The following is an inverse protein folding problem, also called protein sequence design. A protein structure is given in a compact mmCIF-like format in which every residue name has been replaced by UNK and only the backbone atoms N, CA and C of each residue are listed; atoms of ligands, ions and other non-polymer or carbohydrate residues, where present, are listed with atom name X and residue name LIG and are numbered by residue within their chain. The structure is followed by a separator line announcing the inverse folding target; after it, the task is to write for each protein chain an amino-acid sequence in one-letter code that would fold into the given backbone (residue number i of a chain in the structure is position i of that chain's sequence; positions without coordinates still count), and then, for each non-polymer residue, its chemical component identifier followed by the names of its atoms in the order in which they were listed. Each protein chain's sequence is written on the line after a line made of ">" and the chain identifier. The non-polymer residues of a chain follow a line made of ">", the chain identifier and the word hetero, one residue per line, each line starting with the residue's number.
data_IF_902970545719
#
_entry.id   IF_902970545719
#
_cell.length_a   1.000
_cell.length_b   1.000
_cell.length_c   1.000
_cell.angle_alpha   90.00
_cell.angle_beta   90.00
_cell.angle_gamma   90.00
#
_symmetry.space_group_name_H-M   'P 1'
#
loop_
_entity.id
_entity.type
_entity.pdbx_description
1 polymer ?
#
# COMPACT_ATOMS: atom_id res chain seq x y z
N UNK A 1 33.45 -22.31 42.44
CA UNK A 1 32.84 -22.54 41.19
C UNK A 1 32.57 -21.22 40.83
N UNK A 2 33.16 -20.47 40.46
CA UNK A 2 32.59 -18.58 40.26
C UNK A 2 31.26 -18.73 39.36
N UNK A 3 30.16 -17.65 40.10
CA UNK A 3 29.48 -17.09 39.18
C UNK A 3 29.58 -16.08 38.03
N UNK A 4 29.32 -16.60 36.57
CA UNK A 4 29.47 -15.36 36.08
C UNK A 4 28.61 -13.98 35.58
N UNK A 5 29.12 -13.33 35.67
CA UNK A 5 28.17 -11.79 35.40
C UNK A 5 28.25 -11.76 34.16
N UNK A 6 27.25 -11.42 33.72
CA UNK A 6 27.11 -10.68 32.17
C UNK A 6 26.52 -8.77 32.86
N UNK A 7 27.52 -8.20 31.84
CA UNK A 7 27.34 -7.01 31.99
C UNK A 7 26.55 -6.13 31.04
N UNK A 8 25.68 -5.45 31.36
CA UNK A 8 24.40 -4.87 30.29
C UNK A 8 25.31 -3.86 29.48
N UNK A 9 24.71 -3.59 28.37
CA UNK A 9 24.94 -2.90 27.44
C UNK A 9 24.36 -1.58 27.53
N UNK A 10 24.46 -0.17 27.63
CA UNK A 10 23.71 1.00 27.49
C UNK A 10 23.34 1.15 26.35
N UNK A 11 22.05 2.09 25.95
CA UNK A 11 21.09 2.51 24.95
C UNK A 11 21.41 3.12 24.22
N UNK A 12 21.91 2.68 23.01
CA UNK A 12 21.85 3.98 21.66
C UNK A 12 21.11 4.60 21.26
N UNK A 13 21.00 5.64 21.48
CA UNK A 13 19.87 6.92 20.90
C UNK A 13 19.76 6.35 19.31
N UNK A 14 18.63 6.23 18.76
CA UNK A 14 19.11 6.12 17.27
C UNK A 14 17.48 6.97 17.21
N UNK A 15 18.16 8.57 16.74
CA UNK A 15 16.56 9.21 15.86
C UNK A 15 16.95 8.86 14.14
N UNK A 16 15.69 8.26 14.08
CA UNK A 16 15.48 8.37 12.59
C UNK A 16 14.40 8.92 11.59
N UNK A 17 15.30 10.48 10.90
CA UNK A 17 14.47 10.88 9.96
C UNK A 17 15.23 10.70 8.60
N UNK A 18 14.51 10.62 7.77
CA UNK A 18 14.72 10.18 6.53
C UNK A 18 14.70 11.54 5.79
N UNK A 19 15.64 12.05 4.77
CA UNK A 19 15.46 13.34 3.81
C UNK A 19 17.02 14.14 4.07
N UNK A 20 17.28 14.43 2.60
CA UNK A 20 18.12 14.23 1.76
C UNK A 20 19.28 14.66 1.65
N UNK A 21 19.91 13.83 1.32
CA UNK A 21 21.89 13.74 1.07
C UNK A 21 22.32 15.04 -0.06
N UNK A 22 22.43 16.37 0.92
CA UNK A 22 22.56 17.32 -0.26
C UNK A 22 24.36 17.23 0.40
N UNK A 23 25.71 16.98 -0.67
CA UNK A 23 27.11 16.90 -0.29
C UNK A 23 27.34 18.32 -0.32
N UNK A 24 28.00 18.57 0.94
CA UNK A 24 29.04 19.59 0.98
C UNK A 24 30.22 19.37 0.55
N UNK A 25 30.66 20.29 -0.01
CA UNK A 25 32.28 20.99 -0.64
C UNK A 25 32.87 20.98 0.76
N UNK A 26 34.31 20.85 0.88
CA UNK A 26 35.67 21.15 1.48
C UNK A 26 36.68 21.73 0.83
N UNK A 27 36.78 22.42 0.95
CA UNK A 27 38.11 23.43 0.18
C UNK A 27 39.25 23.33 1.12
N UNK A 28 40.60 23.48 0.65
CA UNK A 28 41.90 24.13 0.92
C UNK A 28 42.61 22.48 1.72
N UNK A 29 44.21 22.95 0.76
CA UNK A 29 44.41 24.28 -0.02
C UNK A 29 45.71 23.83 -0.38
N UNK A 30 45.89 24.35 -1.71
CA UNK A 30 47.12 24.69 -2.14
C UNK A 30 48.04 24.06 -1.77
N UNK A 31 49.37 23.41 -2.84
CA UNK A 31 50.57 23.62 -3.25
C UNK A 31 50.75 23.37 -4.98
N UNK A 32 51.64 24.47 -5.24
CA UNK A 32 52.20 24.73 -7.16
C UNK A 32 52.79 23.68 -7.47
N UNK A 33 52.91 23.47 -8.24
CA UNK A 33 53.90 22.46 -9.16
C UNK A 33 53.74 22.69 -10.58
N UNK A 34 54.12 23.45 -11.59
CA UNK A 34 54.98 23.62 -12.83
C UNK A 34 54.22 22.35 -13.82
N UNK A 35 53.44 22.78 -14.76
CA UNK A 35 53.68 22.52 -16.14
C UNK A 35 53.84 20.72 -16.68
N UNK A 36 52.70 20.23 -17.41
CA UNK A 36 52.67 19.34 -17.90
C UNK A 36 51.56 18.80 -18.36
N UNK A 37 50.93 19.59 -19.24
CA UNK A 37 50.06 19.54 -20.13
C UNK A 37 50.34 18.35 -21.30
N UNK A 38 49.78 16.91 -20.63
CA UNK A 38 49.26 15.70 -21.69
C UNK A 38 48.41 15.63 -21.97
N UNK A 39 47.82 16.48 -22.83
CA UNK A 39 46.65 15.74 -23.47
C UNK A 39 47.09 15.07 -24.93
N UNK A 40 46.97 14.11 -24.59
CA UNK A 40 46.78 12.74 -25.35
C UNK A 40 45.33 12.71 -26.26
N UNK A 41 45.40 13.66 -27.01
CA UNK A 41 44.97 13.54 -27.92
C UNK A 41 45.28 12.85 -29.29
N UNK A 42 45.49 11.37 -29.13
CA UNK A 42 45.76 10.58 -30.13
C UNK A 42 44.79 9.88 -31.00
N UNK A 43 45.19 11.02 -32.12
CA UNK A 43 44.25 10.89 -33.46
C UNK A 43 44.98 9.69 -33.89
N UNK A 44 44.45 8.38 -34.13
CA UNK A 44 44.32 7.40 -34.45
C UNK A 44 44.63 7.91 -35.81
N UNK A 45 45.94 8.26 -36.40
CA UNK A 45 46.03 8.76 -37.92
C UNK A 45 46.49 7.53 -38.44
N UNK A 46 45.63 6.88 -39.50
CA UNK A 46 46.02 5.78 -40.54
C UNK A 46 44.14 5.12 -40.80
N UNK A 47 44.13 4.85 -42.59
CA UNK A 47 42.88 4.30 -42.63
C UNK A 47 42.58 2.97 -41.83
N UNK A 48 41.52 2.89 -41.63
CA UNK A 48 41.29 1.18 -41.00
C UNK A 48 41.60 0.21 -41.43
N UNK A 49 42.50 -0.78 -40.93
CA UNK A 49 42.98 -2.05 -41.37
C UNK A 49 41.43 -2.53 -42.10
N UNK A 50 40.87 -3.53 -43.10
CA UNK A 50 40.14 -4.58 -43.19
C UNK A 50 39.72 -5.33 -41.99
N UNK A 51 40.88 -5.46 -41.11
CA UNK A 51 40.26 -6.16 -40.00
C UNK A 51 39.40 -5.62 -38.81
N UNK A 52 39.85 -4.07 -38.59
CA UNK A 52 39.15 -3.14 -38.12
C UNK A 52 38.10 -2.79 -38.86
N UNK A 53 37.75 -2.54 -39.80
CA UNK A 53 36.62 -2.42 -40.40
C UNK A 53 35.82 -3.26 -40.21
N UNK A 54 36.02 -4.81 -40.92
CA UNK A 54 35.37 -5.71 -40.30
C UNK A 54 34.87 -5.63 -38.58
N UNK A 55 35.65 -5.72 -37.94
CA UNK A 55 34.84 -5.85 -36.39
C UNK A 55 34.17 -4.41 -36.12
N UNK A 56 34.38 -3.07 -36.69
CA UNK A 56 33.30 -1.88 -36.78
C UNK A 56 32.15 -2.96 -37.20
N UNK A 57 32.18 -3.19 -38.65
CA UNK A 57 30.87 -3.75 -38.96
C UNK A 57 29.92 -4.84 -38.04
N UNK A 58 30.75 -5.31 -38.12
CA UNK A 58 29.99 -6.66 -37.17
C UNK A 58 29.39 -5.82 -35.19
N UNK A 59 30.04 -4.80 -35.40
CA UNK A 59 29.58 -3.78 -33.76
C UNK A 59 28.32 -3.36 -34.13
N UNK A 60 28.55 -2.90 -35.19
CA UNK A 60 27.51 -1.58 -35.50
C UNK A 60 26.21 -2.88 -35.37
N UNK A 61 26.65 -3.82 -36.71
CA UNK A 61 25.50 -4.71 -36.82
C UNK A 61 24.74 -5.05 -35.55
N UNK A 62 25.29 -5.74 -34.43
CA UNK A 62 24.91 -6.40 -32.95
C UNK A 62 24.12 -5.08 -32.40
N UNK A 63 24.62 -4.02 -32.56
CA UNK A 63 24.10 -2.58 -31.86
C UNK A 63 22.06 -2.78 -32.18
N UNK A 64 21.92 -2.92 -33.93
CA UNK A 64 20.48 -3.14 -33.91
C UNK A 64 19.91 -4.42 -33.98
N UNK A 65 20.71 -5.59 -33.78
CA UNK A 65 20.14 -6.60 -33.59
C UNK A 65 19.48 -6.85 -32.10
N UNK A 66 20.57 -6.27 -30.82
CA UNK A 66 20.52 -6.55 -29.88
C UNK A 66 19.23 -5.45 -29.25
N UNK A 67 19.16 -4.41 -29.97
CA UNK A 67 18.15 -3.46 -29.89
C UNK A 67 16.85 -3.91 -30.01
N UNK A 68 16.83 -4.42 -31.26
CA UNK A 68 15.81 -5.44 -31.36
C UNK A 68 14.88 -6.13 -30.50
N UNK A 69 15.77 -7.01 -30.24
CA UNK A 69 15.64 -7.93 -29.32
C UNK A 69 14.81 -7.58 -27.87
N UNK A 70 15.56 -6.88 -27.25
CA UNK A 70 15.43 -6.12 -26.11
C UNK A 70 13.69 -5.81 -26.18
N UNK A 71 13.80 -4.70 -27.38
CA UNK A 71 12.47 -3.99 -27.62
C UNK A 71 11.11 -5.13 -27.24
N UNK A 72 11.69 -6.40 -28.24
CA UNK A 72 10.83 -7.44 -28.51
C UNK A 72 10.89 -8.04 -26.80
N UNK A 73 11.61 -8.22 -26.31
CA UNK A 73 11.58 -8.84 -25.23
C UNK A 73 10.33 -7.90 -24.11
N UNK A 74 10.46 -7.03 -23.63
CA UNK A 74 9.38 -6.26 -23.74
C UNK A 74 8.06 -6.38 -24.08
N UNK A 75 7.50 -7.20 -24.01
CA UNK A 75 5.85 -8.18 -24.54
C UNK A 75 5.14 -7.50 -23.54
N UNK A 76 4.21 -7.73 -23.97
CA UNK A 76 2.27 -8.51 -23.39
C UNK A 76 2.80 -9.44 -22.19
N UNK A 77 1.81 -9.02 -21.39
CA UNK A 77 1.90 -10.20 -20.70
C UNK A 77 0.53 -11.15 -21.27
N UNK A 78 0.97 -12.42 -21.29
CA UNK A 78 -0.45 -14.04 -21.22
C UNK A 78 -0.55 -14.25 -20.37
N UNK A 79 -2.13 -14.22 -19.92
CA UNK A 79 -2.53 -15.18 -18.66
C UNK A 79 -1.99 -16.23 -18.48
N UNK A 80 -1.53 -17.60 -19.48
CA UNK A 80 -1.05 -18.15 -18.60
C UNK A 80 0.47 -18.69 -18.19
N UNK A 81 1.24 -16.89 -18.24
CA UNK A 81 2.53 -16.92 -17.26
C UNK A 81 2.04 -16.74 -16.10
N UNK A 82 0.88 -16.46 -15.63
CA UNK A 82 0.57 -15.99 -14.13
C UNK A 82 -0.09 -17.18 -13.55
N UNK A 83 -0.48 -18.45 -13.71
CA UNK A 83 -1.33 -19.59 -13.81
C UNK A 83 -2.92 -19.21 -14.33
N UNK A 84 -3.80 -20.51 -14.47
CA UNK A 84 -4.67 -20.56 -15.07
C UNK A 84 -5.71 -20.43 -13.64
N UNK A 85 -5.43 -20.69 -12.50
CA UNK A 85 -6.30 -21.00 -11.14
C UNK A 85 -6.66 -20.08 -10.88
N UNK A 86 -7.69 -19.83 -9.63
CA UNK A 86 -8.43 -18.72 -9.14
C UNK A 86 -7.18 -17.67 -8.87
N UNK A 87 -6.49 -17.82 -8.27
CA UNK A 87 -4.98 -16.80 -7.58
C UNK A 87 -4.43 -15.93 -8.62
N UNK A 88 -4.76 -16.63 -9.92
CA UNK A 88 -3.88 -15.84 -10.91
C UNK A 88 -5.20 -14.67 -11.31
N UNK A 89 -4.13 -13.29 -11.70
CA UNK A 89 -4.70 -11.87 -11.98
C UNK A 89 -6.03 -12.15 -12.65
N UNK A 90 -6.87 -11.55 -12.90
CA UNK A 90 -7.82 -11.17 -14.08
C UNK A 90 -7.70 -10.73 -15.10
N UNK A 91 -8.17 -11.29 -16.56
CA UNK A 91 -8.32 -10.64 -17.93
C UNK A 91 -8.18 -9.42 -17.86
N UNK A 92 -9.21 -7.82 -16.60
CA UNK A 92 -9.04 -7.11 -17.23
C UNK A 92 -7.79 -6.48 -16.29
N UNK A 93 -7.02 -6.78 -15.44
CA UNK A 93 -5.97 -6.61 -14.47
C UNK A 93 -4.83 -6.38 -15.63
N UNK A 94 -4.17 -7.81 -16.34
CA UNK A 94 -3.58 -8.05 -17.26
C UNK A 94 -3.76 -6.78 -18.42
N UNK A 95 -4.78 -7.08 -18.66
CA UNK A 95 -5.02 -6.42 -20.22
C UNK A 95 -5.08 -4.83 -19.74
N UNK A 96 -5.41 -4.05 -18.63
CA UNK A 96 -4.53 -2.88 -18.36
C UNK A 96 -3.48 -2.92 -18.46
N UNK A 97 -2.64 -3.44 -17.44
CA UNK A 97 -1.54 -2.98 -17.55
C UNK A 97 -0.10 -3.75 -19.09
N UNK A 98 -1.28 -4.25 -19.62
CA UNK A 98 -0.95 -4.20 -21.69
C UNK A 98 -1.35 -3.32 -22.23
N UNK A 99 -2.84 -2.52 -21.40
CA UNK A 99 -2.62 -1.28 -22.25
C UNK A 99 -1.60 -0.36 -21.74
N UNK A 100 -0.99 -0.25 -20.70
CA UNK A 100 -0.23 0.48 -20.42
C UNK A 100 1.52 0.00 -20.70
N UNK A 101 1.89 -0.90 -20.83
CA UNK A 101 2.94 -1.24 -21.31
C UNK A 101 3.38 -0.78 -22.70
N UNK A 102 2.42 -1.40 -23.70
CA UNK A 102 1.54 -1.10 -25.12
C UNK A 102 1.94 0.34 -25.66
N UNK A 103 1.41 1.41 -24.84
CA UNK A 103 1.51 3.03 -24.48
C UNK A 103 2.90 3.13 -25.12
N UNK A 104 3.81 2.58 -24.23
CA UNK A 104 5.37 2.84 -24.22
C UNK A 104 5.94 1.91 -24.98
N UNK A 105 5.72 1.04 -25.60
CA UNK A 105 6.50 -0.04 -26.81
C UNK A 105 6.47 0.09 -27.98
N UNK A 106 5.23 1.07 -28.31
CA UNK A 106 4.75 1.34 -29.91
C UNK A 106 6.00 2.46 -30.24
N UNK A 107 6.19 3.51 -28.94
CA UNK A 107 7.02 4.40 -29.24
C UNK A 107 8.39 4.09 -29.28
N UNK A 108 8.90 3.02 -28.34
CA UNK A 108 10.26 2.06 -28.37
C UNK A 108 10.24 1.66 -30.08
N UNK A 109 9.27 1.11 -30.12
CA UNK A 109 9.61 0.20 -31.65
C UNK A 109 9.95 1.37 -32.92
N UNK A 110 9.34 2.05 -33.19
CA UNK A 110 9.70 3.30 -33.93
C UNK A 110 10.68 3.68 -33.37
N UNK A 111 11.40 3.98 -32.31
CA UNK A 111 12.73 4.74 -31.81
C UNK A 111 13.93 3.75 -32.38
N UNK A 112 14.05 2.30 -32.22
CA UNK A 112 14.23 1.65 -32.37
C UNK A 112 14.82 1.53 -34.03
N UNK A 113 13.86 1.28 -34.50
CA UNK A 113 13.88 1.52 -36.61
C UNK A 113 15.05 2.56 -36.63
N UNK A 114 14.53 4.07 -35.33
CA UNK A 114 15.59 5.02 -36.03
C UNK A 114 17.27 4.98 -35.82
N UNK A 115 17.24 3.94 -34.96
CA UNK A 115 18.90 3.10 -34.41
C UNK A 115 19.20 2.50 -35.68
N UNK A 116 18.47 1.49 -35.68
CA UNK A 116 18.87 0.42 -37.62
C UNK A 116 19.10 1.44 -38.20
N UNK A 117 18.06 2.13 -38.60
CA UNK A 117 18.57 3.37 -39.92
C UNK A 117 20.38 3.88 -39.63
N UNK A 118 20.29 4.38 -38.19
CA UNK A 118 21.90 4.97 -38.01
C UNK A 118 22.86 4.40 -38.06
N UNK A 119 22.41 3.11 -38.03
CA UNK A 119 23.34 1.63 -37.57
C UNK A 119 24.03 1.53 -39.52
N UNK A 120 22.44 1.45 -40.19
CA UNK A 120 22.95 0.77 -41.42
C UNK A 120 23.53 2.05 -42.14
N UNK A 121 23.50 3.36 -42.26
CA UNK A 121 24.01 4.64 -42.45
C UNK A 121 25.50 4.84 -42.10
N UNK A 122 25.85 4.25 -41.00
CA UNK A 122 27.06 4.41 -40.14
C UNK A 122 28.18 3.34 -40.73
N UNK A 123 27.21 1.83 -41.16
CA UNK A 123 28.02 0.92 -42.07
C UNK A 123 28.60 1.38 -43.31
N UNK A 124 27.62 2.20 -44.04
CA UNK A 124 28.18 2.51 -45.28
C UNK A 124 29.08 3.71 -45.53
N UNK A 125 28.54 4.21 -44.47
CA UNK A 125 29.88 5.14 -44.41
C UNK A 125 29.88 5.47 -43.14
N UNK A 126 31.29 5.52 -42.05
CA UNK A 126 31.83 5.15 -40.75
C UNK A 126 32.34 6.38 -40.62
N UNK A 127 31.65 8.05 -40.71
CA UNK A 127 32.72 8.68 -40.27
C UNK A 127 32.40 8.89 -38.81
N UNK A 128 32.93 9.94 -38.05
CA UNK A 128 32.46 10.07 -36.74
C UNK A 128 31.15 10.53 -36.02
N UNK A 129 30.92 11.74 -37.32
CA UNK A 129 29.46 12.10 -36.84
C UNK A 129 28.67 10.89 -37.25
N UNK A 130 28.10 9.93 -38.35
CA UNK A 130 27.53 9.14 -37.89
C UNK A 130 27.77 7.96 -37.35
N UNK A 131 28.99 7.81 -36.64
CA UNK A 131 29.21 6.85 -35.17
C UNK A 131 28.72 7.89 -34.40
N UNK A 132 28.80 8.86 -34.09
CA UNK A 132 28.31 9.55 -33.38
C UNK A 132 27.03 9.69 -32.81
N UNK A 133 26.07 9.49 -33.93
CA UNK A 133 24.84 9.65 -33.90
C UNK A 133 24.10 8.63 -33.82
N UNK A 134 24.35 7.49 -33.74
CA UNK A 134 24.21 6.01 -33.48
C UNK A 134 24.57 5.70 -32.21
N UNK A 135 25.57 5.77 -31.43
CA UNK A 135 25.85 6.27 -30.43
C UNK A 135 24.98 6.81 -29.50
N UNK A 136 24.30 8.14 -29.71
CA UNK A 136 23.58 9.25 -28.95
C UNK A 136 22.01 8.28 -29.07
N UNK A 137 21.83 7.82 -30.14
CA UNK A 137 20.41 7.13 -30.77
C UNK A 137 20.39 6.24 -29.53
N UNK A 138 21.46 5.13 -30.10
CA UNK A 138 21.97 4.54 -28.43
C UNK A 138 21.12 4.29 -27.51
N UNK A 139 22.02 5.19 -27.26
CA UNK A 139 21.99 5.20 -25.35
C UNK A 139 20.65 5.76 -25.18
N UNK A 140 20.06 6.86 -25.97
CA UNK A 140 18.56 7.39 -25.34
C UNK A 140 17.39 6.08 -26.17
N UNK A 141 17.45 5.11 -26.63
CA UNK A 141 16.71 4.00 -26.66
C UNK A 141 16.83 3.20 -25.50
N UNK A 142 18.16 3.02 -25.28
CA UNK A 142 18.16 1.44 -23.84
C UNK A 142 17.92 2.23 -22.93
N UNK A 143 18.06 3.95 -22.61
CA UNK A 143 17.84 4.12 -21.02
C UNK A 143 15.78 4.62 -21.46
N UNK A 144 15.47 4.70 -22.46
CA UNK A 144 14.22 4.46 -22.55
C UNK A 144 13.23 2.47 -22.12
N UNK A 145 14.27 1.73 -22.31
CA UNK A 145 14.09 0.51 -22.79
C UNK A 145 14.09 0.33 -21.11
N UNK A 146 15.14 0.61 -20.34
CA UNK A 146 15.71 0.46 -19.03
C UNK A 146 13.86 0.73 -18.03
N UNK A 147 13.53 2.09 -18.43
CA UNK A 147 12.46 3.01 -18.42
C UNK A 147 10.85 1.85 -18.29
N UNK A 148 10.83 1.06 -19.30
CA UNK A 148 9.68 0.33 -19.53
C UNK A 148 9.92 -0.84 -19.09
N UNK A 149 11.16 -1.29 -18.47
CA UNK A 149 11.88 -2.78 -17.81
C UNK A 149 11.08 -2.36 -16.57
N UNK A 150 11.43 -1.16 -15.62
CA UNK A 150 10.81 -1.16 -14.68
C UNK A 150 9.60 -0.94 -14.43
N UNK A 151 8.60 -0.46 -15.11
CA UNK A 151 7.13 -1.05 -15.22
C UNK A 151 7.00 -2.28 -15.34
N UNK A 152 7.63 -2.73 -16.55
CA UNK A 152 6.65 -3.95 -16.93
C UNK A 152 7.24 -5.00 -15.61
N UNK A 153 8.60 -5.21 -15.09
CA UNK A 153 9.32 -5.72 -13.58
C UNK A 153 8.49 -5.97 -12.44
N UNK A 154 7.72 -4.19 -12.30
CA UNK A 154 6.91 -4.10 -11.05
C UNK A 154 5.40 -4.88 -10.90
N UNK A 155 5.17 -5.20 -12.17
CA UNK A 155 3.58 -5.95 -12.40
C UNK A 155 4.25 -7.66 -13.04
N UNK A 156 5.45 -7.83 -13.25
CA UNK A 156 5.95 -8.96 -13.45
C UNK A 156 6.15 -9.54 -11.84
N UNK A 157 6.60 -9.21 -11.37
CA UNK A 157 6.74 -9.34 -9.94
C UNK A 157 5.79 -9.76 -8.85
N UNK A 158 4.81 -8.67 -8.92
CA UNK A 158 3.64 -8.88 -8.41
C UNK A 158 2.49 -9.95 -8.81
N UNK A 159 2.73 -10.44 -10.06
CA UNK A 159 1.43 -11.43 -10.80
C UNK A 159 2.07 -12.42 -10.61
N UNK A 160 3.30 -12.96 -10.17
CA UNK A 160 4.04 -13.71 -10.70
C UNK A 160 4.57 -14.27 -9.00
N UNK A 161 3.95 -13.60 -7.96
CA UNK A 161 3.86 -14.14 -6.62
C UNK A 161 2.63 -15.28 -6.63
N UNK A 162 1.57 -15.10 -7.20
CA UNK A 162 0.34 -15.99 -7.07
C UNK A 162 1.08 -17.69 -7.90
N UNK A 163 1.64 -17.70 -8.06
CA UNK A 163 2.31 -18.86 -8.82
C UNK A 163 3.05 -19.56 -7.53
N UNK A 164 3.37 -18.86 -6.41
CA UNK A 164 3.97 -19.28 -5.06
C UNK A 164 3.26 -19.64 -4.03
N UNK A 165 4.29 -20.00 -2.63
CA UNK A 165 3.24 -20.50 -1.32
C UNK A 165 2.38 -19.36 -1.31
N UNK A 166 2.40 -18.04 -1.60
CA UNK A 166 1.26 -17.08 -1.33
C UNK A 166 0.26 -16.68 -1.84
N UNK A 167 0.46 -17.69 -3.21
CA UNK A 167 -1.25 -17.25 -4.64
C UNK A 167 -2.28 -17.42 -3.44
N UNK A 168 -2.47 -18.33 -2.75
CA UNK A 168 -3.77 -18.66 -1.98
C UNK A 168 -4.33 -17.56 -0.93
N UNK A 169 -2.66 -17.60 0.00
CA UNK A 169 -2.82 -16.38 0.69
C UNK A 169 -3.02 -14.65 0.60
N UNK A 170 -2.33 -14.38 -0.43
CA UNK A 170 -2.91 -13.26 -1.46
C UNK A 170 -4.07 -13.13 -2.00
N UNK A 171 -4.90 -14.47 -2.38
CA UNK A 171 -5.73 -14.11 -3.42
C UNK A 171 -7.05 -14.21 -1.93
N UNK A 172 -7.00 -14.43 -0.72
CA UNK A 172 -7.68 -14.81 0.14
C UNK A 172 -7.89 -12.81 0.82
N UNK A 173 -6.67 -12.41 0.53
CA UNK A 173 -6.93 -10.74 0.83
C UNK A 173 -7.63 -10.21 0.05
N UNK A 174 -7.29 -10.35 -1.56
CA UNK A 174 -8.27 -10.00 -3.06
C UNK A 174 -9.71 -9.98 -2.31
N UNK A 175 -9.74 -10.99 -2.17
CA UNK A 175 -11.36 -11.47 -2.00
C UNK A 175 -12.14 -10.62 -0.20
N UNK A 176 -11.16 -10.77 0.40
CA UNK A 176 -11.64 -10.08 1.46
C UNK A 176 -12.13 -8.41 1.23
N UNK A 177 -11.04 -7.73 -0.12
CA UNK A 177 -11.11 -6.46 -0.25
C UNK A 177 -12.28 -5.96 -1.16
N UNK A 178 -12.65 -7.07 -2.25
CA UNK A 178 -13.28 -7.54 -3.03
C UNK A 178 -14.40 -7.00 -2.65
N UNK A 179 -15.25 -8.15 -1.70
CA UNK A 179 -15.86 -7.98 -0.80
C UNK A 179 -16.91 -6.90 0.19
N UNK A 180 -15.68 -5.85 0.52
CA UNK A 180 -15.64 -4.91 1.34
C UNK A 180 -16.54 -3.81 0.04
N UNK A 181 -15.60 -4.23 -0.95
CA UNK A 181 -16.07 -2.80 -2.32
C UNK A 181 -17.74 -3.28 -2.87
N UNK A 182 -18.29 -4.71 -2.90
CA UNK A 182 -19.23 -5.45 -2.97
C UNK A 182 -20.46 -4.97 -2.01
N UNK A 183 -19.85 -4.61 -0.92
CA UNK A 183 -21.07 -4.42 0.11
C UNK A 183 -20.83 -2.60 0.32
N UNK A 184 -19.93 -2.07 0.28
CA UNK A 184 -20.64 -0.35 0.12
C UNK A 184 -20.91 -0.33 -1.33
N UNK A 185 -21.16 -0.50 -2.23
CA UNK A 185 -21.43 -0.43 -3.61
C UNK A 185 -23.32 -1.21 -3.76
N UNK A 186 -23.30 -2.08 -3.37
CA UNK A 186 -24.95 -2.36 -3.57
C UNK A 186 -25.19 -2.09 -1.99
N UNK A 187 -24.71 -1.56 -1.09
CA UNK A 187 -25.83 -0.48 0.19
C UNK A 187 -25.82 0.59 -0.37
N UNK A 188 -25.50 1.40 -1.57
CA UNK A 188 -25.61 2.28 -1.56
C UNK A 188 -27.22 2.72 -2.15
N UNK A 189 -27.19 1.51 -3.01
CA UNK A 189 -28.96 1.72 -3.46
C UNK A 189 -28.58 2.38 -4.52
N UNK A 190 -28.33 3.36 -5.24
CA UNK A 190 -28.26 3.67 -6.36
C UNK A 190 -27.44 2.90 -7.40
N UNK A 191 -27.47 3.55 -8.69
CA UNK A 191 -27.07 3.14 -9.97
C UNK A 191 -25.08 3.31 -10.16
N UNK A 192 -25.06 3.38 -9.23
CA UNK A 192 -22.77 3.71 -9.23
C UNK A 192 -22.85 2.64 -9.31
N UNK A 193 -21.67 2.32 -10.80
CA UNK A 193 -20.60 1.21 -10.92
C UNK A 193 -19.89 1.03 -10.18
N UNK A 194 -19.78 0.02 -9.99
CA UNK A 194 -18.41 -0.37 -9.05
C UNK A 194 -17.09 -0.70 -9.72
N UNK A 195 -15.64 -0.05 -9.23
CA UNK A 195 -14.70 0.35 -10.99
C UNK A 195 -14.49 -1.40 -10.96
N UNK A 196 -13.96 -0.95 -12.42
CA UNK A 196 -13.94 -2.42 -13.13
C UNK A 196 -12.75 -3.37 -12.48
N UNK A 197 -11.58 -2.38 -12.33
CA UNK A 197 -10.53 -2.99 -11.61
C UNK A 197 -10.41 -2.81 -9.92
N UNK A 198 -10.47 -3.61 -9.64
CA UNK A 198 -10.97 -3.76 -8.25
C UNK A 198 -9.31 -4.00 -7.12
N UNK A 199 -9.28 -4.29 -6.18
CA UNK A 199 -8.00 -4.17 -5.66
C UNK A 199 -7.40 -5.31 -5.86
N UNK A 200 -6.09 -5.50 -5.48
CA UNK A 200 -5.11 -6.39 -6.20
C UNK A 200 -4.12 -6.50 -4.85
N UNK A 201 -3.72 -7.46 -3.90
CA UNK A 201 -2.67 -7.51 -2.78
C UNK A 201 -1.63 -8.13 -3.86
N UNK A 202 -0.44 -7.73 -2.57
CA UNK A 202 0.92 -8.94 -2.96
C UNK A 202 1.74 -8.59 -1.49
N UNK A 203 2.57 -9.24 -1.55
CA UNK A 203 3.76 -9.14 -0.04
C UNK A 203 4.91 -8.49 -0.66
N UNK A 204 5.11 -8.03 0.12
CA UNK A 204 6.36 -6.47 0.24
C UNK A 204 7.19 -7.04 1.64
N UNK A 205 8.44 -6.77 1.81
CA UNK A 205 9.02 -6.77 3.02
C UNK A 205 8.36 -5.06 3.58
N UNK A 206 8.56 -5.32 4.61
CA UNK A 206 8.03 -3.58 5.63
C UNK A 206 7.27 -4.47 6.93
N UNK A 207 7.04 -3.04 7.32
CA UNK A 207 6.25 -3.28 8.95
C UNK A 207 5.04 -3.43 9.27
N UNK A 208 4.32 -2.84 8.61
CA UNK A 208 2.78 -2.85 8.52
C UNK A 208 2.18 -2.76 7.05
N UNK A 209 1.10 -3.51 6.54
CA UNK A 209 0.37 -3.39 5.66
C UNK A 209 -0.12 -1.91 5.32
N UNK A 210 -0.21 -1.18 4.10
CA UNK A 210 -0.21 -0.29 3.52
C UNK A 210 -0.97 -0.15 2.29
N UNK A 211 -1.45 0.82 1.80
CA UNK A 211 -2.47 0.62 0.59
C UNK A 211 -1.68 2.08 -0.58
N UNK A 212 -1.82 1.55 -2.05
CA UNK A 212 -1.48 2.42 -2.76
C UNK A 212 -2.81 2.67 -3.87
N UNK A 213 -3.11 3.87 -3.80
CA UNK A 213 -4.30 4.02 -4.35
C UNK A 213 -4.40 4.25 -5.61
N UNK A 214 -5.55 3.78 -6.29
CA UNK A 214 -5.47 3.89 -8.12
C UNK A 214 -5.26 5.36 -8.41
N UNK A 215 -4.62 5.48 -9.62
CA UNK A 215 -4.15 7.00 -10.29
C UNK A 215 -3.18 7.86 -9.17
N UNK A 216 -2.65 7.42 -8.42
CA UNK A 216 -1.50 7.80 -7.40
C UNK A 216 -0.36 7.26 -8.25
N UNK A 217 0.43 8.57 -8.67
CA UNK A 217 1.87 7.93 -9.25
C UNK A 217 3.07 7.44 -8.51
N UNK A 218 3.52 6.44 -8.71
CA UNK A 218 4.77 5.70 -7.77
C UNK A 218 6.05 5.78 -8.46
N UNK A 219 7.15 6.11 -7.41
CA UNK A 219 8.21 6.18 -8.28
C UNK A 219 8.60 4.04 -8.75
N UNK A 220 8.56 3.03 -8.17
CA UNK A 220 8.24 2.15 -8.71
C UNK A 220 7.89 1.94 -10.33
N UNK A 221 6.72 3.10 -10.35
CA UNK A 221 5.98 2.67 -11.82
C UNK A 221 6.67 3.75 -12.50
N UNK A 222 7.93 4.40 -12.45
CA UNK A 222 8.93 5.40 -12.88
C UNK A 222 7.57 6.87 -13.00
N UNK A 223 7.46 7.04 -11.87
CA UNK A 223 6.04 7.78 -11.56
C UNK A 223 4.73 8.28 -12.69
N UNK A 224 4.51 6.87 -13.13
CA UNK A 224 3.08 6.72 -14.02
C UNK A 224 2.40 6.33 -12.72
N UNK A 225 0.96 6.48 -12.94
CA UNK A 225 -0.45 6.66 -11.80
C UNK A 225 -0.53 5.30 -11.84
N UNK A 226 -0.54 4.58 -10.67
CA UNK A 226 -1.21 3.41 -10.41
C UNK A 226 -2.61 2.74 -11.17
N UNK A 227 -2.72 1.67 -11.60
CA UNK A 227 -3.56 1.65 -12.33
C UNK A 227 -4.88 1.06 -11.61
N UNK A 228 -4.69 -0.03 -9.85
CA UNK A 228 -5.65 0.00 -9.60
C UNK A 228 -5.48 -0.27 -8.36
N UNK A 229 -6.20 -0.17 -6.91
CA UNK A 229 -6.05 -0.06 -5.59
C UNK A 229 -4.70 -1.20 -5.55
N UNK A 230 -3.60 -0.85 -4.66
CA UNK A 230 -3.15 -2.35 -3.95
C UNK A 230 -3.08 -2.08 -2.63
N UNK A 231 -3.09 -3.88 -2.28
CA UNK A 231 -2.71 -3.85 -0.72
C UNK A 231 -1.52 -4.42 -0.53
N UNK A 232 -0.33 -3.76 0.12
CA UNK A 232 0.72 -4.48 0.24
C UNK A 232 1.07 -4.68 1.42
N UNK A 233 1.12 -6.47 1.85
CA UNK A 233 1.23 -7.05 3.33
C UNK A 233 2.44 -7.42 3.74
N UNK A 234 3.03 -7.35 4.58
CA UNK A 234 4.10 -7.83 4.95
C UNK A 234 4.28 -9.57 5.62
N UNK A 235 4.85 -10.14 4.88
CA UNK A 235 4.99 -11.21 4.71
C UNK A 235 4.38 -12.25 6.06
N UNK A 236 5.34 -11.76 7.04
CA UNK A 236 4.69 -12.45 8.42
C UNK A 236 3.25 -11.73 9.06
N UNK A 237 2.45 -11.03 8.11
CA UNK A 237 1.02 -10.61 9.17
C UNK A 237 0.45 -11.86 8.21
N UNK A 238 0.66 -12.51 7.25
CA UNK A 238 -0.18 -13.45 6.62
C UNK A 238 0.07 -14.58 7.37
N UNK A 239 0.86 -14.84 8.30
CA UNK A 239 0.60 -16.02 9.25
C UNK A 239 -0.27 -15.69 10.25
N UNK A 240 -0.89 -14.60 10.50
CA UNK A 240 -1.58 -13.99 11.70
C UNK A 240 -2.85 -13.61 11.35
N UNK A 241 -3.59 -14.17 10.94
CA UNK A 241 -4.93 -13.64 10.13
C UNK A 241 -6.32 -13.23 10.89
N UNK A 242 -6.35 -13.56 12.23
CA UNK A 242 -6.84 -12.48 13.37
C UNK A 242 -6.66 -11.16 13.29
N UNK A 243 -5.08 -11.28 12.56
CA UNK A 243 -4.93 -9.44 13.30
C UNK A 243 -4.73 -8.86 11.66
N UNK A 244 -5.38 -9.41 11.02
CA UNK A 244 -5.62 -9.00 9.65
C UNK A 244 -6.46 -7.50 9.01
N UNK A 245 -7.44 -7.52 10.11
CA UNK A 245 -7.96 -6.50 10.33
C UNK A 245 -7.54 -5.01 9.78
N UNK A 246 -5.94 -4.89 9.68
CA UNK A 246 -5.65 -4.06 8.79
C UNK A 246 -5.34 -3.94 7.44
N UNK A 247 -5.96 -4.91 7.00
CA UNK A 247 -6.19 -5.14 5.29
C UNK A 247 -7.45 -4.26 5.20
N UNK A 248 -8.49 -4.43 6.24
CA UNK A 248 -9.88 -3.52 6.51
C UNK A 248 -9.67 -2.50 6.18
N UNK A 249 -8.75 -2.08 7.17
CA UNK A 249 -8.12 -0.59 7.08
C UNK A 249 -7.90 0.16 5.45
N UNK A 250 -6.75 -0.53 5.16
CA UNK A 250 -6.01 0.17 3.96
C UNK A 250 -7.32 -0.25 3.08
N UNK A 251 -7.80 -1.01 2.61
CA UNK A 251 -9.18 -1.34 1.74
C UNK A 251 -9.96 0.16 1.82
N UNK A 252 -10.39 0.41 3.22
CA UNK A 252 -11.31 1.63 3.09
C UNK A 252 -10.40 2.63 2.77
N UNK A 253 -9.24 3.02 2.77
CA UNK A 253 -8.67 4.60 2.21
C UNK A 253 -8.57 4.12 0.56
N UNK A 254 -8.68 3.35 -0.04
CA UNK A 254 -9.20 2.67 -1.67
C UNK A 254 -10.80 3.20 -1.93
N UNK A 255 -11.23 2.59 -0.59
CA UNK A 255 -13.28 3.17 -0.40
C UNK A 255 -13.10 4.83 -0.61
N UNK A 256 -12.88 5.35 0.38
CA UNK A 256 -12.85 6.57 0.68
C UNK A 256 -12.51 7.68 -0.59
N UNK A 257 -11.31 7.06 -1.34
CA UNK A 257 -10.72 7.59 -2.06
C UNK A 257 -11.66 7.60 -3.70
N UNK A 258 -12.56 6.37 -4.24
CA UNK A 258 -13.34 5.98 -4.85
C UNK A 258 -14.63 6.53 -5.00
N UNK A 259 -15.37 6.85 -4.01
CA UNK A 259 -16.20 7.31 -3.10
C UNK A 259 -16.34 8.80 -3.43
N UNK A 260 -14.85 9.82 -3.25
CA UNK A 260 -14.53 11.07 -3.37
C UNK A 260 -15.06 11.56 -1.79
N UNK A 261 -14.95 10.70 -0.50
CA UNK A 261 -14.86 11.27 0.78
C UNK A 261 -13.82 12.42 1.44
N UNK A 262 -12.52 11.88 0.68
CA UNK A 262 -11.19 12.62 1.36
C UNK A 262 -11.93 14.15 1.16
N UNK A 263 -12.33 14.59 -0.11
CA UNK A 263 -12.77 16.01 -0.73
C UNK A 263 -13.83 16.56 0.30
N UNK A 264 -14.37 15.99 0.77
CA UNK A 264 -15.76 16.50 1.54
C UNK A 264 -15.32 16.56 2.83
N UNK A 265 -14.46 15.52 3.64
CA UNK A 265 -14.93 15.13 5.11
C UNK A 265 -14.10 16.34 5.85
N UNK A 266 -12.71 16.44 5.68
CA UNK A 266 -12.71 17.38 6.34
C UNK A 266 -13.08 18.63 6.45
N UNK A 267 -13.96 19.47 5.97
CA UNK A 267 -15.05 20.55 6.20
C UNK A 267 -16.07 20.34 6.71
N UNK A 268 -16.88 19.14 6.94
CA UNK A 268 -17.78 18.95 7.08
C UNK A 268 -17.50 18.59 9.16
N UNK A 269 -16.46 18.00 9.31
CA UNK A 269 -16.12 17.88 10.76
C UNK A 269 -15.54 19.62 11.06
N UNK A 270 -14.82 19.79 10.40
CA UNK A 270 -14.55 21.39 11.02
C UNK A 270 -15.81 22.04 11.64
N UNK A 271 -16.52 22.50 10.38
CA UNK A 271 -17.65 23.00 10.53
C UNK A 271 -18.48 22.41 11.50
N UNK A 272 -18.95 20.94 11.75
CA UNK A 272 -19.58 20.65 13.12
C UNK A 272 -18.94 20.53 14.01
N UNK A 273 -17.57 20.61 14.13
CA UNK A 273 -17.20 20.64 15.37
C UNK A 273 -17.10 22.52 15.82
N UNK A 274 -16.88 23.52 15.01
CA UNK A 274 -16.66 24.83 15.41
C UNK A 274 -18.30 24.95 15.70
N UNK A 275 -19.33 24.83 15.34
CA UNK A 275 -20.60 25.07 15.54
C UNK A 275 -21.29 24.30 16.43
N UNK A 276 -21.45 23.40 15.90
CA UNK A 276 -22.18 22.24 17.66
C UNK A 276 -21.42 21.75 18.75
N UNK A 277 -20.18 21.62 18.18
CA UNK A 277 -19.28 21.42 19.58
C UNK A 277 -18.61 22.55 19.79
N UNK A 278 -18.56 23.74 19.36
CA UNK A 278 -18.31 24.66 20.26
C UNK A 278 -16.38 24.71 20.33
N UNK A 279 -16.22 23.34 19.66
CA UNK A 279 -14.42 23.15 19.71
C UNK A 279 -13.68 24.63 19.36
N UNK A 280 -12.82 24.66 19.49
CA UNK A 280 -11.90 25.54 19.58
C UNK A 280 -11.26 25.17 18.01
N UNK A 281 -10.78 26.79 17.23
CA UNK A 281 -11.10 26.57 15.46
C UNK A 281 -9.69 26.02 15.50
N UNK A 282 -8.13 25.63 16.15
CA UNK A 282 -6.95 24.92 15.89
C UNK A 282 -6.97 23.81 16.46
N UNK A 283 -8.20 23.34 17.56
CA UNK A 283 -7.86 21.93 17.60
C UNK A 283 -8.76 21.04 16.40
N UNK A 284 -10.30 21.54 16.32
CA UNK A 284 -11.13 21.70 15.02
C UNK A 284 -10.56 21.02 13.48
N UNK A 285 -9.55 22.03 13.36
CA UNK A 285 -8.66 21.73 12.06
C UNK A 285 -7.83 20.74 12.29
N UNK A 286 -7.31 20.13 13.34
CA UNK A 286 -6.25 18.88 13.50
C UNK A 286 -7.53 17.46 13.26
N UNK A 287 -8.26 17.89 14.38
CA UNK A 287 -9.34 16.83 14.21
C UNK A 287 -9.69 16.35 12.40
N UNK A 288 -10.50 17.53 11.27
CA UNK A 288 -10.16 17.77 10.06
C UNK A 288 -9.09 16.94 9.45
N UNK A 289 -7.69 17.24 9.87
CA UNK A 289 -6.88 16.72 9.00
C UNK A 289 -6.14 15.13 9.44
N UNK A 290 -7.13 14.65 10.40
CA UNK A 290 -6.85 12.90 10.60
C UNK A 290 -7.63 12.75 9.90
N UNK A 291 -9.13 12.73 8.89
CA UNK A 291 -10.07 12.34 8.50
C UNK A 291 -9.66 10.80 7.71
N UNK A 292 -8.92 11.13 7.33
CA UNK A 292 -8.47 9.64 6.30
C UNK A 292 -8.25 8.17 7.05
N UNK A 293 -7.32 8.50 8.33
CA UNK A 293 -6.88 7.74 8.68
C UNK A 293 -8.11 7.61 9.82
N UNK A 294 -9.04 8.27 10.98
CA UNK A 294 -10.00 8.18 11.53
C UNK A 294 -11.54 7.40 10.39
N UNK A 295 -11.49 8.07 9.72
CA UNK A 295 -12.34 6.77 8.66
C UNK A 295 -12.39 5.87 8.21
N UNK A 296 -10.90 5.72 7.76
CA UNK A 296 -10.12 3.89 7.72
C UNK A 296 -10.72 3.49 8.65
N UNK A 297 -10.31 3.51 10.10
CA UNK A 297 -10.67 2.50 11.00
C UNK A 297 -12.33 2.37 11.34
N UNK A 298 -13.18 4.10 10.85
CA UNK A 298 -14.23 3.10 10.87
C UNK A 298 -15.07 2.61 10.57
N UNK A 299 -14.48 2.33 9.11
CA UNK A 299 -14.94 1.47 7.53
C UNK A 299 -14.56 0.28 8.28
N UNK A 300 -13.54 0.22 8.42
CA UNK A 300 -12.40 -1.51 9.02
C UNK A 300 -13.52 -1.80 10.25
N UNK A 301 -14.01 -1.56 11.04
CA UNK A 301 -14.88 -1.29 12.36
C UNK A 301 -16.45 -1.88 11.59
N UNK A 302 -16.98 -1.32 11.24
CA UNK A 302 -18.21 -1.40 10.41
C UNK A 302 -18.77 -2.74 9.52
N UNK A 303 -17.42 -2.85 8.36
CA UNK A 303 -17.16 -3.44 7.59
C UNK A 303 -16.28 -4.94 8.16
N UNK A 304 -16.30 -4.91 9.08
CA UNK A 304 -15.40 -6.52 9.68
C UNK A 304 -15.60 -6.69 11.49
N UNK A 305 -16.67 -5.58 11.70
CA UNK A 305 -16.66 -5.87 13.48
C UNK A 305 -16.08 -5.83 14.17
N UNK A 306 -15.77 -6.69 15.74
CA UNK A 306 -15.40 -5.46 16.66
C UNK A 306 -13.73 -6.18 16.52
N UNK A 307 -13.33 -6.99 15.92
CA UNK A 307 -12.26 -7.54 15.99
C UNK A 307 -10.90 -6.41 15.32
N UNK A 308 -11.88 -5.26 14.76
CA UNK A 308 -11.15 -4.65 13.95
C UNK A 308 -10.46 -3.67 14.93
N UNK A 309 -11.40 -3.17 16.14
CA UNK A 309 -10.89 -2.64 17.56
C UNK A 309 -9.29 -3.63 18.42
N UNK A 310 -9.79 -4.75 18.59
CA UNK A 310 -8.48 -5.22 19.12
C UNK A 310 -7.40 -5.84 18.73
N UNK A 311 -7.94 -5.79 16.80
CA UNK A 311 -6.56 -5.78 16.16
C UNK A 311 -5.93 -4.30 16.36
N UNK A 312 -6.20 -3.21 15.93
CA UNK A 312 -5.56 -2.27 15.97
C UNK A 312 -5.00 -1.76 17.80
N UNK A 313 -5.59 -2.48 18.27
CA UNK A 313 -5.12 -2.36 19.96
C UNK A 313 -4.04 -2.89 19.74
N UNK A 314 -3.85 -4.30 19.33
CA UNK A 314 -2.58 -5.14 18.86
C UNK A 314 -1.06 -4.89 18.00
N UNK A 315 -1.81 -3.77 16.97
CA UNK A 315 -0.80 -2.81 16.38
C UNK A 315 0.22 -1.96 17.11
N UNK A 316 -1.30 -0.71 18.14
CA UNK A 316 -0.58 0.44 18.20
C UNK A 316 -0.25 0.36 19.84
N UNK A 317 0.00 -0.87 20.19
CA UNK A 317 -0.30 -1.04 21.66
C UNK A 317 1.02 -1.23 21.97
N UNK A 318 2.13 -0.41 21.87
CA UNK A 318 3.47 -0.40 22.38
C UNK A 318 4.14 0.49 23.39
N UNK A 319 5.54 0.84 23.59
CA UNK A 319 6.11 1.88 24.66
C UNK A 319 4.76 2.93 24.79
N UNK A 320 5.03 3.72 25.71
CA UNK A 320 4.37 4.71 26.06
C UNK A 320 4.65 6.16 24.92
N UNK A 321 6.32 6.35 25.10
CA UNK A 321 6.23 7.26 24.16
C UNK A 321 6.18 6.94 22.77
N UNK A 322 5.75 5.70 22.15
CA UNK A 322 5.38 5.41 20.57
C UNK A 322 3.91 5.68 20.73
N UNK A 323 3.12 5.46 22.01
CA UNK A 323 1.63 5.25 21.34
C UNK A 323 0.98 6.72 21.80
N UNK A 324 1.87 7.51 23.01
CA UNK A 324 0.86 8.87 22.93
C UNK A 324 1.88 10.19 22.90
N UNK A 325 3.18 10.23 21.76
CA UNK A 325 3.17 11.19 21.60
C UNK A 325 2.41 11.59 20.29
N UNK A 326 2.07 12.96 20.62
CA UNK A 326 1.31 14.27 19.92
C UNK A 326 2.15 14.80 19.13
N UNK A 327 1.44 15.40 18.05
CA UNK A 327 1.96 16.07 16.82
C UNK A 327 0.93 16.83 15.91
N UNK A 328 0.70 17.75 15.83
CA UNK A 328 -0.23 18.70 15.19
C UNK A 328 -0.36 18.73 13.91
N UNK A 329 0.92 17.89 13.56
CA UNK A 329 1.30 17.76 11.36
C UNK A 329 1.22 16.52 11.68
N UNK A 330 0.38 15.32 12.59
CA UNK A 330 0.26 14.07 12.12
C UNK A 330 -0.83 14.09 11.32
N UNK A 331 -1.00 13.23 10.21
CA UNK A 331 -2.31 12.81 9.62
C UNK A 331 -3.00 11.86 9.94
N UNK A 332 -2.55 11.37 11.25
CA UNK A 332 -3.01 10.46 12.42
C UNK A 332 -3.37 10.84 13.72
N UNK A 333 -4.99 10.96 14.74
CA UNK A 333 -4.57 10.88 15.73
C UNK A 333 -3.36 10.30 16.93
N UNK A 334 -3.19 10.73 18.12
CA UNK A 334 -2.05 9.61 18.63
C UNK A 334 -2.65 7.92 18.69
N UNK A 335 -1.90 7.05 18.65
CA UNK A 335 -2.37 5.68 18.61
C UNK A 335 -3.38 5.63 19.97
N UNK A 336 -3.01 5.95 21.10
CA UNK A 336 -4.07 6.15 22.16
C UNK A 336 -4.86 6.63 22.38
N UNK A 337 -5.47 7.75 21.70
CA UNK A 337 -7.04 8.36 20.90
C UNK A 337 -7.53 7.42 20.17
N UNK A 338 -6.48 7.24 19.34
CA UNK A 338 -7.41 6.10 17.93
C UNK A 338 -8.23 5.03 18.32
N UNK A 339 -7.41 4.48 19.24
CA UNK A 339 -8.14 3.68 20.19
C UNK A 339 -9.76 4.03 20.71
N UNK A 340 -9.37 5.25 21.72
CA UNK A 340 -10.82 5.62 22.42
C UNK A 340 -11.66 6.13 21.25
N UNK A 341 -11.17 6.74 20.18
CA UNK A 341 -12.42 6.46 18.85
C UNK A 341 -13.28 5.86 18.33
N UNK A 342 -12.36 4.74 18.42
CA UNK A 342 -12.75 3.54 17.72
C UNK A 342 -13.36 2.67 18.99
N UNK A 343 -13.28 2.92 19.90
CA UNK A 343 -14.12 2.29 21.27
C UNK A 343 -16.16 3.18 21.38
N UNK A 344 -15.43 4.62 21.09
CA UNK A 344 -17.01 5.20 20.93
C UNK A 344 -17.62 4.43 20.06
N UNK A 345 -17.05 4.72 18.87
CA UNK A 345 -18.14 3.92 17.46
C UNK A 345 -18.66 2.53 17.76
N UNK A 346 -17.90 1.70 18.81
CA UNK A 346 -18.13 0.08 18.84
C UNK A 346 -19.41 0.46 20.29
N UNK A 347 -19.26 1.50 20.79
CA UNK A 347 -20.26 1.19 21.75
C UNK A 347 -21.89 2.21 21.07
N UNK A 348 -21.47 3.13 20.34
CA UNK A 348 -22.31 3.66 19.29
C UNK A 348 -23.37 2.11 18.53
N UNK A 349 -22.35 1.14 17.73
CA UNK A 349 -22.96 0.33 17.32
C UNK A 349 -23.31 -0.85 18.33
N UNK A 350 -23.66 -0.80 19.55
CA UNK A 350 -24.54 -1.87 20.46
C UNK A 350 -24.03 -2.39 21.30
N UNK A 351 -22.24 -2.38 21.13
CA UNK A 351 -21.60 -3.08 21.54
C UNK A 351 -20.75 -2.96 23.15
N UNK A 352 -21.87 -1.97 23.89
CA UNK A 352 -21.47 -1.44 25.49
C UNK A 352 -20.45 -1.84 26.38
N UNK A 353 -20.85 -3.40 26.33
CA UNK A 353 -19.94 -4.40 27.61
C UNK A 353 -18.92 -3.87 27.08
N UNK A 354 -18.48 -4.49 25.88
CA UNK A 354 -17.08 -5.25 25.09
C UNK A 354 -16.40 -3.75 25.00
N UNK A 355 -16.77 -2.27 24.35
CA UNK A 355 -16.34 -1.43 24.35
C UNK A 355 -15.79 -1.03 25.72
N UNK A 356 -16.88 -0.78 27.45
CA UNK A 356 -16.35 -0.35 28.44
C UNK A 356 -15.23 -1.22 28.57
N UNK A 357 -15.26 -2.91 28.54
CA UNK A 357 -14.15 -3.53 28.96
C UNK A 357 -12.61 -3.35 28.19
N UNK A 358 -12.89 -3.05 27.02
CA UNK A 358 -11.93 -2.93 26.13
C UNK A 358 -10.97 -1.78 26.78
N UNK A 359 -11.88 -0.41 26.97
CA UNK A 359 -11.66 1.21 27.66
C UNK A 359 -10.96 0.48 28.91
N UNK A 360 -11.51 0.06 29.86
CA UNK A 360 -10.40 -0.55 30.77
C UNK A 360 -9.07 -1.03 30.91
N UNK A 361 -9.29 -2.08 30.02
CA UNK A 361 -7.86 -2.85 29.51
C UNK A 361 -6.85 -1.89 29.22
N UNK A 362 -7.58 -0.83 27.61
CA UNK A 362 -6.35 -0.01 27.60
C UNK A 362 -6.05 1.22 28.65
N UNK A 363 -6.68 1.58 29.22
CA UNK A 363 -6.13 2.52 30.30
C UNK A 363 -5.38 1.77 31.71
N UNK A 364 -5.53 0.70 31.67
CA UNK A 364 -4.48 -0.27 32.56
C UNK A 364 -3.33 -0.58 31.67
N UNK A 365 -3.19 -0.31 30.24
CA UNK A 365 -2.12 -0.48 29.66
C UNK A 365 -1.07 0.81 29.69
N UNK A 366 -2.40 2.17 29.41
CA UNK A 366 -1.64 3.66 29.44
C UNK A 366 -2.08 3.97 30.81
N UNK A 367 -1.99 4.27 32.49
CA UNK A 367 -2.48 4.66 33.16
C UNK A 367 -2.29 6.05 33.72
N UNK A 368 -1.13 6.57 32.85
CA UNK A 368 -0.98 7.82 32.89
C UNK A 368 -0.54 8.87 31.70
N UNK A 369 -1.36 9.91 31.31
CA UNK A 369 -1.66 10.72 30.48
C UNK A 369 -1.28 11.51 30.83
N UNK A 370 -0.22 12.48 30.10
CA UNK A 370 0.54 13.57 30.95
C UNK A 370 0.07 15.36 29.74
N UNK A 371 0.24 16.19 30.11
CA UNK A 371 -0.11 17.00 29.02
C UNK A 371 1.32 17.40 28.50
N UNK A 372 2.48 16.49 27.98
CA UNK A 372 2.84 16.91 27.54
C UNK A 372 3.00 15.54 26.55
N UNK A 373 2.56 14.39 26.59
CA UNK A 373 2.33 13.29 26.06
C UNK A 373 1.07 14.09 24.79
N UNK A 374 0.19 14.35 25.44
CA UNK A 374 -1.43 15.46 24.64
C UNK A 374 -1.51 16.75 25.78
N UNK A 375 -2.10 17.83 24.48
CA UNK A 375 -1.93 18.70 25.22
C UNK A 375 -3.44 18.76 25.97
N UNK A 376 -3.34 19.46 26.99
CA UNK A 376 -4.34 19.94 27.60
C UNK A 376 -6.00 20.14 27.20
N UNK A 377 -5.97 20.82 25.96
CA UNK A 377 -6.76 21.40 25.51
C UNK A 377 -7.73 20.33 24.21
N UNK A 378 -6.62 19.08 24.06
CA UNK A 378 -7.37 18.26 22.95
C UNK A 378 -7.77 17.35 24.03
N UNK A 379 -7.40 16.75 25.09
CA UNK A 379 -7.76 15.69 26.70
C UNK A 379 -8.95 16.34 27.11
N UNK A 380 -9.58 18.13 27.22
CA UNK A 380 -10.37 18.31 27.40
C UNK A 380 -11.58 18.64 26.75
N UNK A 381 -11.62 18.19 25.47
CA UNK A 381 -12.33 18.36 24.27
C UNK A 381 -12.85 17.27 23.65
N UNK A 382 -12.01 15.81 24.23
CA UNK A 382 -11.87 14.43 23.77
C UNK A 382 -12.98 14.27 23.21
N UNK A 383 -13.57 13.72 24.43
CA UNK A 383 -14.95 12.75 24.00
C UNK A 383 -15.96 13.98 23.26
N UNK A 384 -16.33 15.15 23.61
CA UNK A 384 -17.31 15.33 22.60
C UNK A 384 -17.02 15.81 21.04
N UNK A 385 -15.78 16.44 21.27
CA UNK A 385 -15.34 15.87 19.56
C UNK A 385 -15.21 14.40 18.77
N UNK A 386 -14.74 13.75 19.62
CA UNK A 386 -14.76 12.16 18.95
C UNK A 386 -16.29 12.05 18.80
N UNK A 387 -17.25 11.97 19.46
CA UNK A 387 -18.75 11.55 19.27
C UNK A 387 -19.21 12.51 18.14
N UNK A 388 -19.38 13.76 18.26
CA UNK A 388 -19.21 14.41 16.56
C UNK A 388 -18.56 13.99 15.62
N UNK A 389 -16.87 13.67 15.57
CA UNK A 389 -16.31 12.86 14.36
C UNK A 389 -17.36 12.00 14.17
N UNK A 390 -17.27 10.93 14.84
CA UNK A 390 -17.50 9.64 14.38
C UNK A 390 -19.30 10.05 13.67
N UNK A 391 -20.14 10.77 14.73
CA UNK A 391 -21.24 11.21 14.15
C UNK A 391 -21.28 11.51 12.44
N UNK A 392 -20.41 12.14 12.15
CA UNK A 392 -20.72 13.12 11.21
C UNK A 392 -19.84 12.19 10.35
N UNK A 393 -18.61 11.43 10.18
CA UNK A 393 -18.46 10.42 9.53
C UNK A 393 -18.84 8.82 8.97
N UNK A 394 -19.90 8.43 10.41
CA UNK A 394 -20.35 7.24 10.24
C UNK A 394 -21.87 7.47 10.11
N UNK A 395 -22.85 8.61 11.18
CA UNK A 395 -24.41 8.27 11.02
C UNK A 395 -24.55 9.47 10.41
N UNK A 396 -24.19 10.92 9.75
CA UNK A 396 -24.83 11.68 8.96
C UNK A 396 -24.91 11.33 7.41
N UNK A 397 -26.00 11.27 6.37
CA UNK A 397 -26.12 11.11 5.60
C UNK A 397 -25.11 11.78 4.32
N UNK A 398 -24.69 11.25 3.28
CA UNK A 398 -23.37 11.92 2.05
C UNK A 398 -23.92 11.36 0.98
N UNK A 399 -24.34 12.32 -0.19
CA UNK A 399 -24.08 12.02 -1.30
C UNK A 399 -23.32 10.84 -2.29
N UNK A 400 -22.20 11.01 -1.54
CA UNK A 400 -21.22 9.46 -1.18
C UNK A 400 -21.66 8.79 -1.35
N UNK A 401 -22.57 8.03 -0.56
CA UNK A 401 -23.26 7.12 0.25
C UNK A 401 -24.84 6.90 -0.47
N UNK A 402 -25.26 7.70 -1.25
CA UNK A 402 -26.49 8.04 -1.85
C UNK A 402 -27.49 8.39 -1.37
N UNK A 403 -27.08 9.14 -0.39
CA UNK A 403 -27.85 9.68 0.88
C UNK A 403 -27.99 9.02 1.90
N UNK A 404 -27.36 8.53 1.79
CA UNK A 404 -27.24 7.16 3.08
C UNK A 404 -26.37 7.48 4.03
N UNK A 405 -26.11 7.14 5.46
CA UNK A 405 -25.09 7.35 6.24
C UNK A 405 -24.27 6.08 6.22
N UNK A 406 -22.93 6.22 6.25
CA UNK A 406 -22.05 4.77 6.12
C UNK A 406 -22.47 3.53 6.68
N UNK A 407 -23.18 3.84 8.37
CA UNK A 407 -23.57 3.04 9.04
C UNK A 407 -25.06 2.46 8.25
N UNK A 408 -25.90 2.94 7.93
CA UNK A 408 -26.68 2.25 6.83
C UNK A 408 -26.35 1.50 5.67
N UNK A 409 -25.19 1.95 4.83
CA UNK A 409 -24.83 1.28 3.79
C UNK A 409 -24.14 -0.18 4.21
N UNK A 410 -23.49 0.15 5.15
CA UNK A 410 -22.94 -1.26 5.68
C UNK A 410 -23.71 -2.06 6.46
N UNK A 411 -24.77 -1.40 7.29
CA UNK A 411 -25.98 -2.38 8.37
C UNK A 411 -25.27 -3.55 8.80
N UNK A 412 -24.54 -3.25 9.88
CA UNK A 412 -23.85 -4.13 10.71
C UNK A 412 -24.22 -4.04 11.85
N UNK A 413 -24.43 -5.06 12.58
CA UNK A 413 -25.48 -5.15 13.67
C UNK A 413 -25.43 -6.66 14.24
N UNK A 414 -26.97 -6.94 14.98
CA UNK A 414 -26.73 -8.58 16.00
C UNK A 414 -26.23 -9.54 15.26
N UNK A 415 -27.43 -9.45 13.41
CA UNK A 415 -26.85 -10.39 13.11
C UNK A 415 -25.35 -11.00 12.18
N UNK A 416 -24.72 -10.17 11.96
CA UNK A 416 -23.06 -10.00 11.54
C UNK A 416 -22.52 -10.90 12.93
N UNK A 417 -22.77 -10.72 14.55
CA UNK A 417 -22.31 -10.92 14.95
C UNK A 417 -22.38 -12.25 15.44
N UNK A 418 -23.54 -12.74 15.19
CA UNK A 418 -24.23 -14.18 15.28
C UNK A 418 -22.90 -14.81 13.98
N UNK A 419 -23.23 -14.31 13.07
CA UNK A 419 -22.74 -14.86 11.77
C UNK A 419 -20.89 -15.30 11.91
N UNK A 420 -20.33 -14.28 12.51
CA UNK A 420 -18.84 -14.10 12.61
C UNK A 420 -18.91 -14.95 14.08
N UNK A 421 -19.49 -15.43 15.33
CA UNK A 421 -19.65 -16.39 16.14
C UNK A 421 -19.43 -17.69 15.26
N UNK A 422 -20.44 -18.25 14.85
CA UNK A 422 -21.05 -19.19 14.35
C UNK A 422 -19.96 -19.69 13.46
N UNK A 423 -19.39 -18.83 12.38
CA UNK A 423 -18.10 -19.28 11.31
C UNK A 423 -17.21 -19.13 12.21
N UNK A 424 -16.48 -18.65 13.73
CA UNK A 424 -15.51 -19.14 13.68
C UNK A 424 -15.43 -20.60 14.76
N UNK A 425 -16.47 -20.82 14.89
CA UNK A 425 -16.45 -22.59 15.51
C UNK A 425 -16.09 -22.95 14.35
N UNK A 426 -17.16 -23.05 13.51
CA UNK A 426 -16.99 -24.22 12.55
C UNK A 426 -15.21 -23.90 11.98
N UNK A 427 -15.12 -22.58 11.41
CA UNK A 427 -13.43 -22.49 11.55
C UNK A 427 -12.39 -23.68 11.72
N UNK A 428 -12.90 -23.03 13.47
CA UNK A 428 -11.94 -23.98 13.97
C UNK A 428 -11.78 -25.53 13.90
N UNK A 429 -12.87 -26.20 13.54
CA UNK A 429 -12.87 -27.51 13.46
C UNK A 429 -12.89 -27.93 11.97
N UNK A 430 -12.65 -26.95 11.17
CA UNK A 430 -12.55 -26.83 9.74
C UNK A 430 -13.21 -27.33 9.16
N UNK A 431 -14.40 -26.76 9.35
CA UNK A 431 -16.28 -27.18 8.71
C UNK A 431 -16.03 -25.83 7.86
N UNK A 432 -16.48 -26.15 6.87
CA UNK A 432 -17.05 -24.86 5.96
C UNK A 432 -17.65 -23.89 6.59
N UNK A 433 -17.72 -22.38 6.36
CA UNK A 433 -18.43 -21.72 7.83
C UNK A 433 -19.50 -21.05 7.01
N UNK A 434 -19.93 -22.02 5.88
CA UNK A 434 -21.59 -21.37 5.74
C UNK A 434 -21.59 -19.90 4.89
N UNK A 435 -22.43 -19.46 4.74
CA UNK A 435 -23.22 -18.36 3.87
C UNK A 435 -22.51 -16.96 4.66
N UNK A 436 -21.19 -17.03 5.20
CA UNK A 436 -20.69 -15.71 5.94
C UNK A 436 -20.17 -14.62 4.85
N UNK A 437 -20.50 -13.29 4.55
CA UNK A 437 -19.67 -12.88 3.73
C UNK A 437 -18.10 -12.54 4.36
N UNK A 438 -17.52 -12.74 2.84
CA UNK A 438 -15.89 -12.98 3.32
C UNK A 438 -15.16 -11.40 4.08
N UNK A 439 -15.85 -10.79 3.89
CA UNK A 439 -14.87 -9.45 4.65
C UNK A 439 -15.16 -10.08 6.63
N UNK A 440 -16.01 -10.78 7.05
CA UNK A 440 -16.33 -10.74 8.09
C UNK A 440 -15.44 -12.40 8.88
N UNK A 441 -14.69 -12.48 8.10
CA UNK A 441 -13.99 -13.88 7.93
C UNK A 441 -12.72 -13.51 9.23
N UNK A 442 -12.17 -12.41 8.90
CA UNK A 442 -11.05 -12.39 9.82
C UNK A 442 -11.60 -11.89 11.41
N UNK A 443 -13.04 -11.35 11.88
CA UNK A 443 -13.37 -11.76 12.72
C UNK A 443 -13.76 -12.85 13.06
N UNK A 444 -14.20 -13.77 12.23
CA UNK A 444 -14.67 -15.29 12.49
C UNK A 444 -13.19 -15.83 13.18
N UNK A 445 -11.98 -15.78 12.49
CA UNK A 445 -10.54 -16.47 13.18
C UNK A 445 -10.63 -15.30 14.28
N UNK A 446 -10.36 -14.08 14.87
CA UNK A 446 -10.30 -13.49 15.56
C UNK A 446 -11.12 -14.34 17.35
N UNK A 447 -12.61 -14.42 17.24
CA UNK A 447 -13.19 -14.98 17.64
C UNK A 447 -12.93 -16.26 17.79
N UNK A 448 -12.65 -17.09 17.03
CA UNK A 448 -12.29 -18.38 17.51
C UNK A 448 -10.37 -18.99 18.12
N UNK A 449 -9.68 -17.81 18.21
CA UNK A 449 -8.46 -17.68 19.05
C UNK A 449 -8.51 -16.83 19.76
N UNK A 450 -9.66 -16.44 20.27
CA UNK A 450 -9.86 -15.85 21.52
C UNK A 450 -10.89 -16.38 22.41
N UNK A 451 -11.59 -17.33 21.50
CA UNK A 451 -12.20 -18.40 22.54
C UNK A 451 -11.47 -19.74 22.66
N UNK A 452 -10.15 -20.10 22.05
CA UNK A 452 -9.38 -21.26 22.26
C UNK A 452 -9.66 -22.07 21.84
N UNK A 453 -10.69 -22.16 20.62
CA UNK A 453 -11.43 -23.02 20.14
C UNK A 453 -10.23 -24.00 18.78
N UNK A 454 -9.23 -23.39 18.90
CA UNK A 454 -8.16 -24.55 17.97
C UNK A 454 -6.72 -23.87 18.13
N UNK A 455 -5.77 -24.32 17.85
CA UNK A 455 -4.48 -24.36 17.64
C UNK A 455 -4.84 -23.07 16.39
N UNK A 456 -3.21 -21.77 16.89
CA UNK A 456 -3.18 -20.57 15.90
C UNK A 456 -2.89 -21.03 14.93
N UNK A 457 -2.16 -22.52 14.07
CA UNK A 457 -1.95 -22.36 12.89
C UNK A 457 -3.16 -23.29 12.38
N UNK A 458 -4.03 -24.12 13.06
CA UNK A 458 -5.07 -24.90 12.51
C UNK A 458 -6.11 -23.45 11.71
N UNK A 459 -6.07 -22.56 12.54
CA UNK A 459 -7.26 -21.72 12.18
C UNK A 459 -6.55 -20.93 11.13
N UNK A 460 -5.52 -20.56 10.76
CA UNK A 460 -4.64 -19.95 9.51
C UNK A 460 -5.03 -20.89 8.32
N UNK A 461 -4.82 -22.13 8.70
CA UNK A 461 -4.79 -22.65 7.59
C UNK A 461 -6.00 -23.22 7.55
N UNK A 462 -7.25 -23.39 8.07
CA UNK A 462 -8.74 -23.43 7.71
C UNK A 462 -9.36 -22.38 7.20
N UNK A 463 -8.43 -20.61 7.73
CA UNK A 463 -9.18 -19.32 7.10
C UNK A 463 -8.60 -19.51 5.59
N UNK A 464 -7.34 -19.90 4.81
CA UNK A 464 -7.10 -19.97 3.97
C UNK A 464 -7.70 -20.79 2.76
N UNK A 465 -7.93 -22.13 3.53
CA UNK A 465 -8.39 -22.93 2.47
C UNK A 465 -10.00 -22.52 2.52
N UNK A 466 -10.61 -21.94 3.13
CA UNK A 466 -12.01 -21.21 3.12
C UNK A 466 -12.15 -20.43 2.39
N UNK A 467 -11.22 -19.52 2.11
CA UNK A 467 -11.04 -18.34 1.34
C UNK A 467 -10.22 -18.68 -0.26
N UNK A 468 -9.70 -19.54 0.04
CA UNK A 468 -8.62 -20.33 -1.75
C UNK A 468 -10.08 -21.00 -1.93
N UNK A 469 -10.78 -22.14 -1.53
CA UNK A 469 -11.81 -22.71 -2.39
C UNK A 469 -13.17 -22.22 -2.86
N UNK A 470 -13.76 -21.04 -2.24
CA UNK A 470 -14.74 -20.34 -2.69
C UNK A 470 -14.87 -19.66 -3.97
#
# INVERSE_FOLDING_TARGET
>A
MAPFTLSTPTPVTTNGTASPVTSRSVAGSTTASSSGAVAGTTSLKGAATPREQRLLDNWLNIQSINLCRQVKSLRPFTKEEFGTGAAAPSEEHIEAVNRLVDKFRVQLIEKARWVDAAAQTARREPTSDYLNLLLERKQKVSDRVLYLEGIWDFYFDMFVQRLSVFGERLRSIDRIAIGCYEKIYVGLGTAKPMPNLLPFSYADSGFSPYTIRRSVPMQKLRRNPNLFPLIVIPQHRLDNVWALSSVLHEVSHNLQADLGLWEVMPAQIYQRLTTEGKIPPEVAKVWAQWHKEMMADMFALVLGGPAAVESLMDVVGRSPASTMAFSPMSVHPTPYLRVLINLILLKRLGLKQLADDLTRVWQRLYPRVSATDIPPQFMKTFYPAAELAIDTMVFQPYPQFGNKSMAQVVDFGPTQLDLIQQAGRRLAKGEDPGTIPVRLMISAARFALDCQLAKPQAITDNFYRTLGRR
#
